data_IF_364664391826
#
_entry.id   IF_364664391826
#
_cell.length_a   1.000
_cell.length_b   1.000
_cell.length_c   1.000
_cell.angle_alpha   90.00
_cell.angle_beta   90.00
_cell.angle_gamma   90.00
#
_symmetry.space_group_name_H-M   'P 1'
#
loop_
_entity.id
_entity.type
_entity.pdbx_description
1 polymer ?
#
# COMPACT_ATOMS: atom_id res chain seq x y z
N UNK A 1 -14.25 6.31 19.36
CA UNK A 1 -13.88 4.55 18.98
C UNK A 1 -13.01 4.34 18.50
N UNK A 2 -12.49 3.58 19.03
CA UNK A 2 -11.49 2.36 18.33
C UNK A 2 -11.58 1.74 17.85
N UNK A 3 -11.00 1.56 16.43
CA UNK A 3 -11.31 0.63 14.90
C UNK A 3 -9.93 -0.22 15.04
N UNK A 4 -10.08 -2.06 15.21
CA UNK A 4 -8.82 -2.75 14.82
C UNK A 4 -8.79 -3.49 13.62
N UNK A 5 -7.73 -3.88 13.38
CA UNK A 5 -7.35 -4.62 11.50
C UNK A 5 -7.15 -6.26 12.63
N UNK A 6 -8.36 -6.67 12.47
CA UNK A 6 -8.54 -7.84 13.09
C UNK A 6 -8.07 -8.91 12.52
N UNK A 7 -8.15 -9.05 11.27
CA UNK A 7 -7.52 -10.02 10.08
C UNK A 7 -6.67 -9.28 8.96
N UNK A 8 -5.87 -9.50 8.49
CA UNK A 8 -4.36 -9.41 7.36
C UNK A 8 -4.39 -10.41 6.44
N UNK A 9 -4.59 -10.62 5.30
CA UNK A 9 -4.32 -11.31 4.50
C UNK A 9 -3.60 -10.27 2.97
N UNK A 10 -2.27 -10.79 2.75
CA UNK A 10 -1.12 -10.43 1.63
C UNK A 10 -0.54 -10.80 1.10
N UNK A 11 -0.14 -10.07 -0.10
CA UNK A 11 0.74 -10.86 -0.56
C UNK A 11 1.93 -9.40 -1.76
N UNK A 12 2.85 -10.09 -1.91
CA UNK A 12 3.72 -8.84 -2.68
C UNK A 12 5.23 -9.58 -3.32
N UNK A 13 5.98 -9.30 -3.88
CA UNK A 13 7.45 -9.70 -4.41
C UNK A 13 8.19 -10.14 -3.07
N UNK A 14 7.87 -9.96 -1.47
CA UNK A 14 8.56 -10.50 -0.33
C UNK A 14 7.78 -12.01 0.28
N UNK A 15 6.78 -12.36 -1.08
CA UNK A 15 5.85 -13.89 -0.74
C UNK A 15 4.39 -13.30 -0.67
N UNK A 16 3.61 -14.75 0.16
CA UNK A 16 2.02 -15.08 0.03
C UNK A 16 2.04 -15.15 1.62
N UNK A 17 1.19 -14.16 2.31
CA UNK A 17 0.64 -14.33 3.96
C UNK A 17 1.82 -13.99 4.58
N UNK A 18 0.94 -13.24 6.41
CA UNK A 18 2.09 -12.95 7.25
C UNK A 18 3.39 -13.26 7.31
N UNK A 19 3.62 -14.98 7.80
CA UNK A 19 4.88 -15.17 8.26
C UNK A 19 5.97 -14.96 7.31
N UNK A 20 5.84 -15.49 5.71
CA UNK A 20 6.66 -15.36 4.78
C UNK A 20 7.09 -13.90 4.61
N UNK A 21 5.95 -12.98 4.05
CA UNK A 21 5.65 -11.38 4.38
C UNK A 21 7.28 -10.89 5.05
N UNK A 22 6.75 -11.07 6.85
CA UNK A 22 7.38 -10.87 7.70
C UNK A 22 8.84 -11.00 7.84
N UNK A 23 8.84 -12.55 7.30
CA UNK A 23 10.52 -12.85 7.17
C UNK A 23 11.22 -12.16 6.27
N UNK A 24 10.90 -11.98 4.93
CA UNK A 24 11.66 -11.57 3.82
C UNK A 24 11.51 -9.65 4.61
N UNK A 25 10.75 -9.16 4.73
CA UNK A 25 10.38 -7.84 5.66
C UNK A 25 11.56 -8.15 6.06
N UNK A 26 11.65 -8.32 7.50
CA UNK A 26 12.70 -8.10 8.03
C UNK A 26 14.16 -8.41 8.24
N UNK A 27 14.25 -9.39 7.27
CA UNK A 27 15.72 -9.45 6.07
C UNK A 27 16.14 -8.32 5.49
N UNK A 28 15.25 -7.73 5.14
CA UNK A 28 15.62 -6.64 4.14
C UNK A 28 15.77 -7.32 2.50
N UNK A 29 14.83 -8.65 2.35
CA UNK A 29 14.82 -9.39 1.08
C UNK A 29 14.87 -8.49 -0.16
N UNK A 30 15.16 -8.43 -1.15
CA UNK A 30 15.22 -7.76 -2.19
C UNK A 30 14.95 -8.83 -3.30
N UNK A 31 15.15 -10.26 -3.07
CA UNK A 31 15.23 -11.09 -4.17
C UNK A 31 13.76 -11.37 -5.05
N UNK A 32 12.78 -10.69 -4.40
CA UNK A 32 11.52 -10.46 -5.25
C UNK A 32 11.23 -9.43 -6.27
N UNK A 33 12.38 -8.56 -6.54
CA UNK A 33 12.55 -7.54 -7.29
C UNK A 33 13.43 -7.97 -8.63
N UNK A 34 13.37 -8.34 -9.69
CA UNK A 34 13.69 -9.04 -11.27
C UNK A 34 13.90 -8.17 -11.81
N UNK A 35 14.47 -7.69 -12.93
CA UNK A 35 14.44 -7.41 -14.26
C UNK A 35 13.64 -7.70 -14.57
N UNK A 36 12.61 -7.62 -15.97
CA UNK A 36 11.41 -7.62 -16.15
C UNK A 36 11.53 -7.16 -17.62
N UNK A 37 11.56 -8.11 -18.84
CA UNK A 37 11.27 -7.48 -19.69
C UNK A 37 10.20 -7.70 -20.75
N UNK A 38 9.75 -6.73 -21.65
CA UNK A 38 7.89 -6.87 -22.26
C UNK A 38 7.60 -5.94 -21.49
N UNK A 39 7.79 -4.94 -20.62
CA UNK A 39 7.03 -4.01 -20.23
C UNK A 39 7.34 -2.57 -20.73
N UNK A 40 8.18 -2.40 -20.63
CA UNK A 40 9.07 -1.14 -21.42
C UNK A 40 9.65 -1.32 -22.56
N UNK A 41 9.53 -0.85 -23.38
CA UNK A 41 10.17 -1.02 -24.92
C UNK A 41 11.85 -0.84 -24.78
N UNK A 42 12.81 -1.69 -24.97
CA UNK A 42 14.02 -1.75 -24.88
C UNK A 42 14.81 -1.86 -23.59
N UNK A 43 13.78 -1.85 -22.61
CA UNK A 43 14.51 -1.79 -20.90
C UNK A 43 13.82 -2.96 -20.06
N UNK A 44 14.60 -3.38 -19.12
CA UNK A 44 14.59 -4.02 -18.06
C UNK A 44 14.88 -3.47 -16.79
N UNK A 45 13.78 -2.73 -16.43
CA UNK A 45 13.91 -2.44 -15.19
C UNK A 45 13.58 -3.40 -14.54
N UNK A 46 14.04 -3.10 -12.68
CA UNK A 46 13.34 -4.60 -11.83
C UNK A 46 12.04 -3.87 -11.53
N UNK A 47 11.68 -4.77 -11.33
CA UNK A 47 9.57 -4.96 -11.13
C UNK A 47 9.31 -6.13 -9.94
N UNK A 48 8.59 -5.52 -8.81
CA UNK A 48 7.95 -6.43 -7.55
C UNK A 48 7.44 -7.35 -8.28
N UNK A 49 7.30 -8.52 -8.22
CA UNK A 49 6.13 -9.46 -9.24
C UNK A 49 5.66 -10.66 -8.01
N UNK A 50 4.42 -10.90 -8.00
CA UNK A 50 4.35 -11.84 -6.85
C UNK A 50 4.35 -13.19 -7.82
N UNK A 51 5.16 -13.82 -7.35
CA UNK A 51 5.57 -15.43 -7.56
C UNK A 51 4.78 -16.11 -7.03
N UNK A 52 4.16 -16.17 -5.89
CA UNK A 52 3.48 -17.15 -5.26
C UNK A 52 2.39 -17.98 -6.22
N UNK A 53 1.79 -19.06 -6.01
CA UNK A 53 0.86 -19.49 -6.63
C UNK A 53 -0.38 -19.22 -6.05
N UNK A 54 -0.98 -18.11 -7.41
CA UNK A 54 -2.27 -17.83 -6.94
C UNK A 54 -3.63 -18.55 -7.20
N UNK A 55 -4.68 -18.50 -6.54
CA UNK A 55 -6.01 -19.25 -6.50
C UNK A 55 -6.49 -19.40 -7.83
N UNK A 56 -6.84 -20.56 -8.12
CA UNK A 56 -7.33 -20.94 -9.51
C UNK A 56 -8.68 -20.11 -9.45
N UNK A 57 -9.18 -19.15 -10.35
CA UNK A 57 -10.00 -18.51 -11.07
C UNK A 57 -11.12 -19.56 -11.19
N UNK A 58 -12.50 -18.94 -10.19
CA UNK A 58 -13.59 -20.16 -10.51
C UNK A 58 -14.52 -19.61 -11.95
N UNK A 59 -15.24 -20.59 -12.49
CA UNK A 59 -15.50 -20.31 -13.26
C UNK A 59 -17.05 -19.20 -13.91
N UNK A 60 -17.88 -19.24 -12.69
CA UNK A 60 -19.14 -18.42 -12.59
C UNK A 60 -18.27 -17.00 -12.48
N UNK A 61 -16.89 -16.38 -11.87
CA UNK A 61 -16.39 -15.38 -12.01
C UNK A 61 -16.04 -14.52 -13.22
N UNK A 62 -15.64 -14.98 -14.18
CA UNK A 62 -14.77 -14.59 -15.58
C UNK A 62 -15.05 -13.71 -15.53
N UNK A 63 -16.38 -13.23 -16.08
CA UNK A 63 -16.42 -11.88 -16.14
C UNK A 63 -15.65 -10.66 -15.23
N UNK A 64 -15.31 -11.00 -14.26
CA UNK A 64 -14.87 -10.07 -13.18
C UNK A 64 -13.15 -10.58 -13.48
N UNK A 65 -12.57 -11.67 -14.36
CA UNK A 65 -11.47 -12.22 -14.14
C UNK A 65 -10.24 -10.72 -14.72
N UNK A 66 -9.60 -10.37 -13.67
CA UNK A 66 -8.37 -9.94 -13.80
C UNK A 66 -7.19 -10.34 -13.24
N UNK A 67 -5.64 -10.18 -13.22
CA UNK A 67 -4.46 -10.44 -12.19
C UNK A 67 -4.79 -9.61 -11.06
N UNK A 68 -5.34 -8.27 -11.42
CA UNK A 68 -5.76 -7.72 -10.26
C UNK A 68 -6.70 -7.95 -9.17
N UNK A 69 -7.70 -8.51 -9.80
CA UNK A 69 -8.99 -9.36 -8.81
C UNK A 69 -8.21 -10.72 -8.06
N UNK A 70 -7.33 -11.38 -9.04
CA UNK A 70 -6.77 -12.58 -8.82
C UNK A 70 -5.65 -12.87 -7.45
N UNK A 71 -5.16 -11.49 -7.63
CA UNK A 71 -4.10 -11.16 -6.07
C UNK A 71 -5.27 -10.81 -5.13
N UNK A 72 -6.23 -10.31 -5.41
CA UNK A 72 -7.13 -9.39 -4.08
C UNK A 72 -7.82 -11.03 -3.55
N UNK A 73 -8.59 -12.15 -4.31
CA UNK A 73 -8.69 -13.34 -3.64
C UNK A 73 -7.63 -13.83 -3.16
N UNK A 74 -6.41 -13.94 -3.91
CA UNK A 74 -5.58 -14.53 -2.57
C UNK A 74 -5.03 -14.01 -1.44
N UNK A 75 -5.17 -12.33 -1.41
CA UNK A 75 -5.33 -11.92 0.30
C UNK A 75 -6.76 -12.19 0.84
N UNK A 76 -7.80 -12.38 0.05
CA UNK A 76 -8.87 -12.91 0.88
C UNK A 76 -8.73 -14.07 1.68
N UNK A 77 -8.17 -15.31 0.53
CA UNK A 77 -8.43 -16.56 0.89
C UNK A 77 -7.89 -16.87 2.55
N UNK A 78 -6.64 -15.87 2.84
CA UNK A 78 -6.31 -15.78 4.04
C UNK A 78 -6.91 -15.23 5.50
N UNK A 79 -8.37 -14.98 4.70
CA UNK A 79 -9.10 -13.87 5.93
C UNK A 79 -10.28 -14.45 5.74
N UNK A 80 -10.67 -15.60 4.81
CA UNK A 80 -11.65 -15.59 4.18
C UNK A 80 -12.90 -16.18 5.85
N UNK A 81 -12.43 -17.38 6.21
CA UNK A 81 -12.86 -17.42 7.74
C UNK A 81 -13.41 -16.32 8.40
N UNK A 82 -12.61 -15.24 8.96
CA UNK A 82 -13.06 -14.34 9.77
C UNK A 82 -13.89 -13.58 8.97
N UNK A 83 -13.66 -13.16 7.85
CA UNK A 83 -14.84 -12.70 6.72
C UNK A 83 -16.27 -13.05 6.99
N UNK A 84 -16.07 -14.62 6.88
CA UNK A 84 -17.80 -15.37 6.80
C UNK A 84 -18.31 -15.25 8.14
N UNK A 85 -17.59 -15.23 9.13
CA UNK A 85 -17.95 -15.08 11.00
C UNK A 85 -18.66 -13.92 10.47
N UNK A 86 -17.77 -12.35 10.54
CA UNK A 86 -18.05 -11.36 10.97
C UNK A 86 -19.71 -11.15 9.38
N UNK A 87 -19.63 -11.59 8.06
CA UNK A 87 -21.31 -11.60 7.77
C UNK A 87 -22.09 -12.40 8.27
N UNK A 88 -21.85 -13.81 8.88
CA UNK A 88 -22.77 -14.56 9.80
C UNK A 88 -23.42 -13.47 11.33
N UNK A 89 -22.37 -13.07 11.89
CA UNK A 89 -22.91 -12.59 12.85
C UNK A 89 -23.28 -10.80 12.81
N UNK A 90 -23.14 -10.25 11.96
CA UNK A 90 -23.36 -8.79 11.75
C UNK A 90 -24.56 -8.67 10.32
N UNK A 91 -24.50 -9.39 9.54
CA UNK A 91 -25.58 -10.07 8.35
C UNK A 91 -24.83 -9.18 7.07
N UNK A 92 -25.15 -9.12 5.83
CA UNK A 92 -24.44 -9.04 4.74
C UNK A 92 -24.79 -7.04 4.73
N UNK A 93 -25.40 -7.03 4.99
CA UNK A 93 -25.53 -5.14 5.02
C UNK A 93 -25.22 -4.30 5.37
N UNK A 94 -24.23 -4.94 6.87
CA UNK A 94 -23.81 -4.32 7.67
C UNK A 94 -22.19 -4.32 7.60
N UNK A 95 -21.32 -5.35 6.55
CA UNK A 95 -20.24 -5.23 6.26
C UNK A 95 -19.91 -4.24 4.72
N UNK A 96 -19.15 -3.00 5.02
CA UNK A 96 -18.72 -2.68 4.13
C UNK A 96 -17.29 -3.21 3.16
N UNK A 97 -17.32 -2.51 2.01
CA UNK A 97 -16.32 -2.58 1.20
C UNK A 97 -15.35 -1.68 0.80
N UNK A 98 -14.19 -1.06 1.16
CA UNK A 98 -13.65 0.09 0.61
C UNK A 98 -12.17 -0.09 0.21
N UNK A 99 -11.84 -0.05 -0.74
CA UNK A 99 -10.70 -0.74 -1.68
C UNK A 99 -9.93 0.71 -2.77
N UNK A 100 -8.45 0.83 -2.82
CA UNK A 100 -7.32 1.63 -2.89
C UNK A 100 -6.98 0.84 -4.42
N UNK A 101 -7.11 1.08 -5.33
CA UNK A 101 -6.57 0.92 -6.53
C UNK A 101 -6.38 1.90 -7.87
N UNK A 102 -4.94 1.45 -8.15
CA UNK A 102 -4.67 2.83 -9.62
C UNK A 102 -4.74 1.63 -10.64
N UNK A 103 -4.63 1.19 -10.84
CA UNK A 103 -4.65 -0.25 -12.14
C UNK A 103 -6.10 -1.16 -12.47
N UNK A 104 -6.49 -1.53 -11.18
CA UNK A 104 -7.74 -2.42 -11.45
C UNK A 104 -7.84 -3.25 -12.64
N UNK A 105 -8.40 -3.66 -13.63
CA UNK A 105 -8.43 -4.91 -14.74
C UNK A 105 -7.99 -3.86 -16.09
N UNK A 106 -6.91 -2.42 -15.84
CA UNK A 106 -6.53 -1.90 -16.82
C UNK A 106 -5.53 -2.86 -17.99
N UNK A 107 -4.86 -3.17 -17.60
CA UNK A 107 -4.37 -4.33 -18.24
C UNK A 107 -4.72 -5.33 -19.05
N UNK A 108 -5.67 -5.82 -18.77
CA UNK A 108 -6.61 -6.36 -19.90
C UNK A 108 -6.89 -6.09 -20.52
N UNK A 109 -7.82 -4.80 -20.58
CA UNK A 109 -8.49 -4.02 -21.01
C UNK A 109 -7.84 -3.47 -22.15
N UNK A 110 -6.26 -3.24 -21.87
CA UNK A 110 -5.60 -2.51 -22.88
C UNK A 110 -5.32 -3.47 -23.66
N UNK A 111 -4.94 -4.65 -23.25
CA UNK A 111 -4.60 -5.88 -24.59
C UNK A 111 -5.87 -5.82 -25.47
N UNK A 112 -7.33 -6.27 -24.77
CA UNK A 112 -8.76 -6.22 -25.64
C UNK A 112 -8.56 -4.81 -26.96
N UNK A 113 -8.32 -3.89 -26.31
CA UNK A 113 -8.20 -2.27 -27.19
C UNK A 113 -7.19 -2.55 -28.09
N UNK A 114 -5.95 -3.14 -28.05
CA UNK A 114 -4.85 -3.59 -28.77
C UNK A 114 -5.55 -4.57 -30.20
N UNK A 115 -6.48 -5.55 -29.48
CA UNK A 115 -7.26 -6.59 -30.55
C UNK A 115 -7.88 -5.79 -31.19
N UNK A 116 -8.44 -4.87 -30.91
CA UNK A 116 -9.64 -3.98 -31.56
C UNK A 116 -9.27 -3.27 -32.41
N UNK A 117 -7.91 -2.14 -31.78
CA UNK A 117 -6.83 -1.45 -33.17
C UNK A 117 -6.70 -2.62 -34.07
N UNK A 118 -6.19 -3.64 -34.19
CA UNK A 118 -5.97 -4.51 -35.58
C UNK A 118 -7.09 -4.82 -36.42
N UNK A 119 -7.93 -5.15 -35.33
CA UNK A 119 -9.15 -6.41 -36.05
C UNK A 119 -10.58 -5.02 -36.43
N UNK A 120 -10.73 -4.55 -35.66
CA UNK A 120 -11.55 -3.76 -35.93
C UNK A 120 -13.17 -4.29 -35.01
N UNK A 121 -12.83 -5.31 -33.99
CA UNK A 121 -13.66 -5.70 -33.21
C UNK A 121 -12.96 -6.33 -31.89
N UNK A 122 -13.86 -6.07 -30.39
CA UNK A 122 -13.62 -6.27 -29.66
C UNK A 122 -13.26 -8.15 -29.17
N UNK A 123 -12.86 -8.60 -28.83
CA UNK A 123 -12.20 -10.07 -28.61
C UNK A 123 -13.43 -10.03 -27.39
N UNK A 124 -13.80 -11.87 -27.72
CA UNK A 124 -15.00 -12.41 -26.61
C UNK A 124 -14.18 -12.35 -25.61
N UNK A 125 -15.60 -11.78 -24.57
CA UNK A 125 -15.47 -12.12 -22.86
C UNK A 125 -14.62 -10.14 -22.35
N UNK A 126 -14.59 -9.32 -23.37
CA UNK A 126 -14.04 -8.20 -23.09
C UNK A 126 -15.18 -7.50 -22.70
N UNK A 127 -14.61 -7.05 -21.27
CA UNK A 127 -15.92 -6.30 -20.04
C UNK A 127 -14.77 -4.79 -19.59
N UNK A 128 -15.91 -3.95 -19.96
CA UNK A 128 -15.30 -2.58 -20.14
C UNK A 128 -15.32 -2.17 -18.60
N UNK A 129 -16.33 -3.19 -17.69
CA UNK A 129 -16.03 -2.92 -16.02
C UNK A 129 -15.06 -3.67 -15.54
N UNK A 130 -14.13 -4.38 -16.20
CA UNK A 130 -13.15 -4.84 -15.35
C UNK A 130 -11.83 -3.58 -14.80
N UNK A 131 -12.04 -2.55 -15.77
CA UNK A 131 -11.22 -1.14 -15.39
C UNK A 131 -11.37 -0.30 -14.95
N UNK A 132 -12.52 -0.65 -14.55
CA UNK A 132 -13.18 0.31 -13.57
C UNK A 132 -12.53 0.47 -12.04
N UNK A 133 -12.23 1.82 -12.02
CA UNK A 133 -11.64 1.80 -10.38
C UNK A 133 -12.45 1.04 -8.89
N UNK A 134 -13.52 1.06 -9.62
CA UNK A 134 -14.25 -0.09 -8.97
C UNK A 134 -14.83 -1.21 -8.48
N UNK A 135 -14.01 -1.75 -9.96
CA UNK A 135 -14.03 -3.43 -10.21
C UNK A 135 -13.17 -3.96 -8.69
N UNK A 136 -12.50 -3.92 -7.86
CA UNK A 136 -12.21 -4.76 -7.32
C UNK A 136 -12.74 -5.13 -5.98
N UNK A 137 -13.57 -3.77 -5.49
CA UNK A 137 -14.63 -3.14 -4.13
C UNK A 137 -15.79 -4.45 -4.79
N UNK A 138 -16.56 -4.15 -5.75
CA UNK A 138 -17.27 -5.27 -6.79
C UNK A 138 -17.22 -6.60 -7.03
N UNK A 139 -16.00 -7.02 -7.51
CA UNK A 139 -16.16 -8.34 -7.12
C UNK A 139 -16.08 -8.54 -5.95
N UNK A 140 -15.61 -8.02 -4.97
CA UNK A 140 -15.34 -8.49 -3.30
C UNK A 140 -16.78 -8.77 -2.85
N UNK A 141 -17.50 -7.67 -3.23
CA UNK A 141 -18.97 -7.73 -2.63
C UNK A 141 -19.91 -8.83 -3.16
N UNK A 142 -19.72 -9.06 -4.37
CA UNK A 142 -20.44 -9.95 -4.83
C UNK A 142 -20.21 -11.53 -4.45
N UNK A 143 -19.03 -11.55 -4.67
CA UNK A 143 -18.10 -12.45 -4.07
C UNK A 143 -18.56 -13.34 -2.60
N UNK A 144 -18.71 -12.42 -2.12
CA UNK A 144 -19.48 -12.67 -0.22
C UNK A 144 -20.35 -12.41 -0.55
N UNK A 145 -21.37 -12.00 -1.66
CA UNK A 145 -22.88 -11.45 -1.36
C UNK A 145 -23.19 -10.53 -0.02
N UNK A 146 -22.10 -9.24 -0.20
CA UNK A 146 -22.51 -8.24 0.57
C UNK A 146 -23.33 -7.10 0.07
N UNK A 147 -24.43 -6.41 0.70
CA UNK A 147 -24.86 -5.26 0.86
C UNK A 147 -24.70 -3.96 1.20
N UNK A 148 -23.97 -4.04 1.93
CA UNK A 148 -23.48 -2.82 2.98
C UNK A 148 -22.52 -1.92 2.15
N UNK A 149 -22.15 -0.48 1.95
CA UNK A 149 -21.29 -0.04 1.13
C UNK A 149 -20.09 -0.08 0.43
N UNK A 150 -20.56 0.02 -0.99
CA UNK A 150 -19.38 -0.80 -1.59
C UNK A 150 -18.59 0.59 -2.26
N UNK A 151 -17.24 0.74 -2.30
CA UNK A 151 -16.93 1.82 -3.28
C UNK A 151 -15.25 1.71 -3.61
N UNK A 152 -14.70 2.48 -4.76
CA UNK A 152 -13.30 2.10 -4.58
C UNK A 152 -12.98 3.85 -4.31
N UNK A 153 -11.56 3.50 -4.11
CA UNK A 153 -10.88 4.79 -4.30
C UNK A 153 -9.89 4.85 -5.03
N UNK A 154 -9.38 5.71 -5.50
CA UNK A 154 -8.21 6.43 -6.38
C UNK A 154 -7.50 7.48 -6.53
N UNK A 155 -6.83 8.48 -5.65
CA UNK A 155 -6.43 8.65 -5.19
C UNK A 155 -4.46 8.96 -5.16
N UNK A 156 -3.78 8.41 -6.74
CA UNK A 156 -2.75 7.57 -6.81
C UNK A 156 -1.97 6.78 -5.53
N UNK A 157 -0.91 6.90 -5.39
CA UNK A 157 -0.23 6.59 -4.33
C UNK A 157 -0.92 6.40 -2.94
N UNK A 158 -1.78 7.12 -2.67
CA UNK A 158 -2.21 7.45 -1.56
C UNK A 158 -3.76 6.30 -1.04
N UNK A 159 -3.95 5.72 -2.45
CA UNK A 159 -5.68 5.64 -2.53
C UNK A 159 -5.77 4.27 -1.87
N UNK A 160 -5.21 3.28 -0.93
CA UNK A 160 -5.60 2.82 -0.02
C UNK A 160 -4.98 2.38 1.25
N UNK A 161 -4.24 3.71 1.10
CA UNK A 161 -4.05 4.38 2.91
C UNK A 161 -5.81 5.27 2.94
N UNK A 162 -6.23 6.10 1.95
CA UNK A 162 -7.42 6.63 2.06
C UNK A 162 -8.65 5.63 2.36
N UNK A 163 -8.47 4.43 1.84
CA UNK A 163 -9.11 3.46 2.02
C UNK A 163 -9.10 2.94 3.52
N UNK A 164 -8.30 2.71 3.86
CA UNK A 164 -8.08 2.63 5.54
C UNK A 164 -8.96 3.66 6.52
N UNK A 165 -8.64 4.87 5.93
CA UNK A 165 -9.30 6.04 6.56
C UNK A 165 -10.98 5.89 6.72
N UNK A 166 -11.54 5.66 5.22
CA UNK A 166 -12.91 5.88 4.93
C UNK A 166 -13.59 4.76 5.92
N UNK A 167 -13.28 3.66 5.73
CA UNK A 167 -13.26 2.20 6.11
C UNK A 167 -13.63 2.60 7.70
N UNK A 168 -12.32 3.33 8.42
CA UNK A 168 -12.49 3.63 9.56
C UNK A 168 -13.76 4.50 10.26
N UNK A 169 -14.09 5.71 9.15
CA UNK A 169 -14.96 6.60 8.92
C UNK A 169 -16.49 6.11 8.86
N UNK A 170 -17.07 4.82 7.98
CA UNK A 170 -17.92 3.94 8.01
C UNK A 170 -18.07 3.45 9.30
N UNK A 171 -17.26 2.53 10.30
CA UNK A 171 -17.02 2.51 11.55
C UNK A 171 -18.32 3.20 12.53
N UNK A 172 -16.78 4.23 12.59
CA UNK A 172 -16.72 5.05 13.92
C UNK A 172 -18.08 5.86 13.66
N UNK A 173 -18.84 5.99 12.27
CA UNK A 173 -20.28 6.89 12.06
C UNK A 173 -21.38 5.56 11.97
N UNK A 174 -21.31 4.43 12.31
CA UNK A 174 -21.96 3.53 12.55
C UNK A 174 -22.45 3.11 11.47
N UNK A 175 -22.26 3.22 10.12
CA UNK A 175 -22.66 2.81 8.76
C UNK A 175 -22.52 1.18 8.34
N UNK A 176 -21.43 0.31 9.03
CA UNK A 176 -21.00 -0.45 9.64
C UNK A 176 -20.81 -0.94 10.12
N UNK A 177 -20.26 -2.23 10.98
CA UNK A 177 -20.05 -3.09 11.78
C UNK A 177 -18.49 -3.96 11.62
N UNK A 178 -18.24 -4.49 10.34
CA UNK A 178 -17.01 -4.58 9.80
C UNK A 178 -16.83 -4.25 8.72
N UNK A 179 -15.48 -3.78 8.22
CA UNK A 179 -14.92 -3.34 6.70
C UNK A 179 -13.85 -4.09 6.47
N UNK A 180 -14.20 -4.67 5.21
CA UNK A 180 -13.17 -5.29 4.27
C UNK A 180 -12.79 -3.59 3.53
N UNK A 181 -11.31 -3.54 4.18
CA UNK A 181 -10.26 -2.63 3.19
C UNK A 181 -8.98 -2.76 3.09
N UNK A 182 -8.12 -1.89 2.46
CA UNK A 182 -6.99 -2.14 1.49
C UNK A 182 -6.84 -1.54 0.61
N UNK A 183 -6.07 -2.48 -0.38
CA UNK A 183 -5.67 -2.02 -2.09
C UNK A 183 -5.19 -3.11 -2.68
N UNK A 184 -5.36 -3.22 -3.87
CA UNK A 184 -4.84 -4.37 -4.64
C UNK A 184 -4.29 -3.08 -6.00
N UNK A 185 -3.18 -3.38 -6.66
CA UNK A 185 -2.55 -3.20 -7.80
C UNK A 185 -1.69 -4.35 -8.40
N UNK A 186 -1.74 -4.69 -9.43
CA UNK A 186 -1.40 -5.29 -10.15
C UNK A 186 -0.12 -4.86 -11.41
N UNK A 187 0.99 -5.63 -11.86
CA UNK A 187 2.23 -4.91 -12.95
C UNK A 187 0.93 -4.70 -13.94
N UNK A 188 1.00 -2.93 -14.57
CA UNK A 188 0.14 -2.85 -16.27
C UNK A 188 1.36 -1.95 -16.95
N UNK A 189 1.31 -2.19 -18.01
CA UNK A 189 1.74 -1.36 -18.87
C UNK A 189 1.46 -0.12 -19.33
N UNK A 190 0.69 0.80 -18.93
CA UNK A 190 0.07 1.78 -18.48
C UNK A 190 0.91 2.57 -17.64
N UNK A 191 0.77 1.78 -16.63
CA UNK A 191 1.51 2.53 -15.54
C UNK A 191 3.36 2.43 -15.58
N UNK A 192 3.82 1.69 -16.14
CA UNK A 192 5.14 1.28 -16.33
C UNK A 192 5.41 2.31 -17.41
N UNK A 193 5.09 2.23 -18.34
CA UNK A 193 5.49 3.26 -20.07
C UNK A 193 5.01 4.60 -19.52
N UNK A 194 4.12 4.90 -18.61
CA UNK A 194 3.47 6.76 -17.64
C UNK A 194 4.50 6.88 -17.54
N UNK A 195 5.30 6.19 -15.90
CA UNK A 195 6.38 6.42 -15.41
C UNK A 195 8.02 6.44 -16.53
N UNK A 196 7.98 5.59 -16.88
CA UNK A 196 9.26 5.70 -17.90
C UNK A 196 9.47 7.03 -18.78
N UNK A 197 8.39 7.29 -18.87
CA UNK A 197 7.99 8.46 -20.22
C UNK A 197 8.47 9.86 -19.48
N UNK A 198 7.83 9.19 -17.79
CA UNK A 198 8.11 11.06 -17.19
C UNK A 198 9.36 10.91 -16.42
N UNK A 199 10.35 9.96 -17.25
CA UNK A 199 11.81 9.50 -16.70
C UNK A 199 11.90 9.13 -15.50
N UNK A 200 10.65 8.65 -14.50
CA UNK A 200 10.57 8.71 -13.12
C UNK A 200 11.08 7.03 -13.18
N UNK A 201 11.45 6.15 -13.75
CA UNK A 201 11.76 4.64 -13.18
C UNK A 201 13.67 4.61 -13.25
N UNK A 202 13.49 3.86 -11.89
CA UNK A 202 14.84 3.52 -11.94
C UNK A 202 15.70 1.50 -12.72
N UNK A 203 16.71 1.72 -13.35
CA UNK A 203 16.89 0.92 -14.30
C UNK A 203 17.59 -0.09 -13.58
N UNK A 204 18.25 0.18 -12.28
CA UNK A 204 18.61 -0.55 -11.20
C UNK A 204 17.66 -0.33 -9.96
N UNK A 205 17.76 -1.77 -8.98
CA UNK A 205 17.00 -1.21 -7.66
C UNK A 205 17.33 -0.07 -6.95
N UNK A 206 16.11 0.28 -7.23
CA UNK A 206 15.56 2.16 -6.33
C UNK A 206 16.26 1.88 -5.11
N UNK A 207 16.74 3.08 -4.86
CA UNK A 207 18.23 3.45 -3.67
C UNK A 207 17.14 4.89 -3.00
N UNK A 208 16.13 4.73 -2.12
CA UNK A 208 15.82 5.63 -1.49
C UNK A 208 16.57 6.51 -0.77
N UNK A 209 16.53 8.06 -0.65
CA UNK A 209 17.12 8.57 0.70
C UNK A 209 19.02 9.31 0.18
N UNK A 210 19.22 7.93 -0.94
CA UNK A 210 20.48 7.93 -1.35
C UNK A 210 21.30 9.35 -2.11
N UNK A 211 21.97 10.14 -2.40
CA UNK A 211 22.80 10.82 -3.27
C UNK A 211 22.58 10.53 -4.74
N UNK A 212 22.77 9.02 -4.98
CA UNK A 212 22.51 8.03 -6.19
C UNK A 212 20.82 7.70 -6.55
N UNK A 213 19.77 8.09 -5.74
CA UNK A 213 18.21 8.12 -6.16
C UNK A 213 18.43 8.61 -7.57
N UNK A 214 17.64 8.02 -8.28
CA UNK A 214 17.30 8.13 -9.91
C UNK A 214 15.65 7.73 -10.09
N UNK A 215 15.00 7.57 -9.21
CA UNK A 215 13.57 7.07 -10.10
C UNK A 215 13.02 5.83 -9.02
N UNK A 216 11.88 5.21 -9.06
CA UNK A 216 10.94 4.31 -8.83
C UNK A 216 11.00 2.74 -9.53
N UNK A 217 11.44 1.59 -8.74
CA UNK A 217 10.61 0.32 -9.26
C UNK A 217 8.99 0.06 -8.91
N UNK A 218 8.47 -0.47 -9.78
CA UNK A 218 7.33 -0.15 -10.40
C UNK A 218 6.84 -2.18 -9.40
N UNK A 219 6.20 -2.54 -8.57
CA UNK A 219 5.25 -3.60 -7.69
C UNK A 219 4.26 -3.84 -8.10
N UNK A 220 3.88 -5.43 -7.71
CA UNK A 220 2.28 -5.33 -7.86
C UNK A 220 2.27 -6.18 -6.20
N UNK A 221 0.62 -6.53 -5.86
CA UNK A 221 0.49 -6.56 -4.70
C UNK A 221 -0.72 -6.57 -4.35
N UNK A 222 -1.61 -6.98 -3.20
CA UNK A 222 -2.61 -6.69 -2.49
C UNK A 222 -2.35 -7.15 -0.62
N UNK A 223 -3.42 -5.70 0.21
CA UNK A 223 -3.16 -6.19 1.75
C UNK A 223 -4.41 -6.34 1.63
N UNK A 224 -5.71 -7.18 2.28
CA UNK A 224 -6.89 -6.57 2.36
C UNK A 224 -6.77 -6.73 4.11
N UNK A 225 -7.71 -6.34 4.57
CA UNK A 225 -7.87 -6.02 6.37
C UNK A 225 -9.32 -6.12 6.38
N UNK A 226 -9.70 -6.80 7.89
CA UNK A 226 -11.14 -6.91 8.32
C UNK A 226 -10.93 -6.01 8.96
N UNK A 227 -11.82 -4.82 9.20
CA UNK A 227 -11.45 -3.42 10.17
C UNK A 227 -12.66 -3.57 11.01
N UNK A 228 -12.54 -3.50 12.47
CA UNK A 228 -14.08 -4.38 13.18
C UNK A 228 -13.94 -2.85 14.61
N UNK A 229 -14.82 -3.07 15.15
CA UNK A 229 -14.76 -2.26 16.34
C UNK A 229 -14.28 -3.31 17.83
N UNK A 230 -14.66 -4.23 17.42
CA UNK A 230 -14.11 -5.69 18.23
C UNK A 230 -12.06 -4.91 18.82
N UNK A 231 -12.09 -4.98 20.02
CA UNK A 231 -10.40 -5.70 20.00
C UNK A 231 -9.93 -6.59 19.82
N UNK A 232 -8.27 -6.36 19.58
CA UNK A 232 -7.87 -6.58 18.39
C UNK A 232 -6.80 -6.60 18.80
N UNK A 233 -5.39 -7.54 18.10
CA UNK A 233 -3.98 -7.22 18.27
C UNK A 233 -3.38 -5.77 18.31
N UNK A 234 -3.93 -4.85 17.02
CA UNK A 234 -3.59 -3.82 16.21
C UNK A 234 -4.77 -3.20 15.99
N UNK A 235 -4.56 -1.48 16.61
CA UNK A 235 -5.78 -0.63 16.47
C UNK A 235 -5.36 -0.06 14.98
N UNK A 236 -6.12 0.81 14.22
CA UNK A 236 -5.88 1.82 13.20
C UNK A 236 -6.16 3.00 14.00
N UNK A 237 -5.35 3.97 14.88
CA UNK A 237 -5.47 4.75 16.09
C UNK A 237 -5.87 6.20 15.20
N UNK A 238 -5.70 6.84 14.27
CA UNK A 238 -5.92 7.91 13.35
C UNK A 238 -5.10 7.65 11.93
N UNK A 239 -5.33 8.78 11.59
CA UNK A 239 -4.24 9.36 10.33
C UNK A 239 -4.89 10.75 9.70
N UNK A 240 -4.13 11.06 8.87
CA UNK A 240 -4.65 12.77 8.43
C UNK A 240 -4.10 12.19 7.27
N UNK A 241 -4.88 13.35 6.13
CA UNK A 241 -4.62 13.71 5.15
C UNK A 241 -4.80 15.22 4.50
N UNK A 242 -4.17 15.01 3.77
CA UNK A 242 -4.01 16.89 3.08
C UNK A 242 -3.84 16.91 1.54
N UNK A 243 -3.87 18.12 0.75
CA UNK A 243 -3.44 17.78 -0.38
C UNK A 243 -2.42 19.39 -0.94
N UNK A 244 -1.34 19.22 -1.66
CA UNK A 244 -0.34 20.29 -1.82
C UNK A 244 -0.97 21.04 -2.89
N UNK A 245 -1.73 20.72 -3.80
CA UNK A 245 -2.23 21.46 -4.64
C UNK A 245 -1.26 22.45 -5.47
N UNK A 246 -0.17 22.09 -5.70
CA UNK A 246 1.16 22.39 -6.42
C UNK A 246 1.44 22.14 -7.82
N UNK A 247 1.83 20.70 -8.03
CA UNK A 247 1.98 20.43 -9.41
C UNK A 247 1.45 19.15 -9.39
N UNK A 248 1.14 18.29 -10.69
CA UNK A 248 0.50 17.32 -11.22
C UNK A 248 1.74 15.99 -10.95
N UNK A 249 2.33 16.30 -11.10
CA UNK A 249 3.52 15.06 -11.01
C UNK A 249 4.67 15.50 -10.02
N UNK A 250 4.89 16.59 -9.22
CA UNK A 250 5.90 16.97 -8.37
C UNK A 250 5.59 17.21 -6.78
N UNK A 251 5.92 16.39 -5.76
CA UNK A 251 5.08 17.34 -4.57
C UNK A 251 5.45 18.97 -4.35
N UNK A 252 4.84 19.53 -3.20
CA UNK A 252 5.48 20.74 -2.85
C UNK A 252 6.84 20.73 -2.08
N UNK A 253 7.48 21.31 -2.27
CA UNK A 253 9.02 21.28 -2.12
C UNK A 253 9.26 21.49 -0.60
N UNK A 254 8.53 22.87 -0.03
CA UNK A 254 8.02 23.12 1.35
C UNK A 254 8.21 21.51 2.55
N UNK A 255 7.54 20.64 1.87
CA UNK A 255 7.08 19.45 2.47
C UNK A 255 5.63 19.95 3.39
N UNK A 256 5.09 21.26 2.78
CA UNK A 256 3.83 21.55 4.38
C UNK A 256 2.52 20.35 3.98
N UNK A 257 2.46 19.83 2.95
CA UNK A 257 1.20 19.03 3.24
C UNK A 257 1.56 17.77 3.68
N UNK A 258 3.09 17.35 3.60
CA UNK A 258 3.37 15.90 4.37
C UNK A 258 3.03 16.29 5.59
N UNK A 259 3.89 17.33 6.38
CA UNK A 259 3.81 18.28 7.46
C UNK A 259 2.32 17.82 8.16
N UNK A 260 1.71 18.72 7.47
CA UNK A 260 -0.03 18.55 8.00
C UNK A 260 -0.67 17.10 7.76
N UNK A 261 -0.36 16.40 6.92
CA UNK A 261 -0.82 14.81 7.23
C UNK A 261 -0.25 14.05 8.45
N UNK A 262 0.96 14.20 8.62
CA UNK A 262 2.12 13.77 10.28
C UNK A 262 0.98 14.54 10.83
N UNK A 263 1.08 15.86 11.33
CA UNK A 263 0.20 16.23 12.18
C UNK A 263 -1.10 16.00 12.42
N UNK A 264 -1.65 15.98 11.97
CA UNK A 264 -3.17 16.05 11.76
C UNK A 264 -3.38 14.06 12.05
N UNK A 265 -2.79 13.14 11.56
CA UNK A 265 -2.30 11.84 12.06
C UNK A 265 -2.12 11.62 13.56
N UNK A 266 -1.21 12.34 14.18
CA UNK A 266 -0.80 12.72 15.64
C UNK A 266 -1.90 13.11 16.34
N UNK A 267 -2.70 14.16 15.89
CA UNK A 267 -3.93 14.59 16.39
C UNK A 267 -4.68 14.47 16.74
N UNK A 268 -5.18 13.18 15.71
CA UNK A 268 -5.92 12.10 15.56
C UNK A 268 -6.07 10.75 16.49
N UNK A 269 -4.96 10.54 16.60
CA UNK A 269 -4.57 9.13 17.40
C UNK A 269 -4.47 9.69 19.24
N UNK A 270 -3.92 10.89 19.39
CA UNK A 270 -4.05 11.64 20.76
C UNK A 270 -2.50 11.27 21.20
N UNK A 271 -1.76 11.09 20.21
CA UNK A 271 -0.26 10.92 20.11
C UNK A 271 0.98 11.98 20.03
N UNK A 272 2.11 12.25 20.34
CA UNK A 272 2.81 13.02 20.35
C UNK A 272 4.06 12.47 19.47
N UNK A 273 5.27 12.76 18.64
CA UNK A 273 5.93 12.65 17.47
C UNK A 273 7.11 11.42 18.75
N UNK A 274 7.14 11.60 20.16
CA UNK A 274 8.14 10.80 20.57
C UNK A 274 7.33 9.18 21.09
N UNK A 275 5.97 9.33 20.55
CA UNK A 275 5.29 7.77 21.06
C UNK A 275 5.74 7.26 19.50
N UNK A 276 6.26 7.48 18.50
CA UNK A 276 6.18 6.36 17.56
C UNK A 276 7.37 5.98 17.23
N UNK A 277 7.19 4.53 17.49
CA UNK A 277 8.76 4.03 17.18
C UNK A 277 8.94 3.10 15.98
N UNK A 278 8.26 3.51 15.62
CA UNK A 278 8.98 3.54 13.36
C UNK A 278 7.63 4.60 12.62
N UNK A 279 8.56 4.52 11.66
CA UNK A 279 7.92 5.35 10.50
C UNK A 279 8.50 4.55 9.13
N UNK A 280 7.20 4.19 8.30
CA UNK A 280 7.54 3.57 7.36
C UNK A 280 7.48 4.78 6.99
N UNK A 281 8.36 5.33 5.93
CA UNK A 281 8.54 6.33 4.92
C UNK A 281 7.94 6.02 3.49
N UNK A 282 7.24 7.21 2.41
CA UNK A 282 7.07 7.00 0.87
C UNK A 282 8.04 6.37 0.03
N UNK A 283 9.51 7.44 0.74
CA UNK A 283 10.74 7.04 0.26
C UNK A 283 10.58 6.22 -1.13
N UNK A 284 10.33 7.23 -2.55
CA UNK A 284 9.93 6.37 -3.68
C UNK A 284 11.18 6.03 -4.12
N UNK A 285 12.71 7.18 -3.99
CA UNK A 285 14.00 7.21 -4.69
C UNK A 285 13.85 8.29 -5.90
N UNK A 286 12.70 9.22 -6.08
CA UNK A 286 12.57 10.15 -6.79
C UNK A 286 13.69 11.37 -6.02
N UNK A 287 14.17 11.87 -6.97
CA UNK A 287 14.94 13.23 -6.06
C UNK A 287 13.87 14.02 -5.29
N UNK A 288 12.58 14.64 -6.05
CA UNK A 288 11.82 15.20 -5.19
C UNK A 288 10.89 14.72 -4.17
N UNK A 289 10.48 13.42 -4.50
CA UNK A 289 9.75 13.06 -2.83
C UNK A 289 11.20 13.12 -1.69
N UNK A 290 12.01 12.18 -1.77
CA UNK A 290 12.99 12.04 -1.05
C UNK A 290 13.30 13.33 0.16
N UNK A 291 13.63 14.31 -1.17
CA UNK A 291 14.18 15.48 -0.58
C UNK A 291 13.14 16.21 0.26
N UNK A 292 11.50 16.39 -0.25
CA UNK A 292 10.48 17.02 0.64
C UNK A 292 10.26 16.05 1.72
N UNK A 293 9.97 14.15 1.60
CA UNK A 293 9.95 13.61 2.84
C UNK A 293 11.10 13.64 3.64
N UNK A 294 12.01 14.22 3.33
CA UNK A 294 13.13 13.78 4.27
C UNK A 294 13.20 15.59 5.10
N UNK A 295 13.12 16.41 4.25
CA UNK A 295 12.65 17.83 5.24
C UNK A 295 11.13 17.54 6.10
N UNK A 296 10.07 17.08 6.02
CA UNK A 296 8.31 16.81 6.51
C UNK A 296 9.00 16.16 7.71
N UNK A 297 9.72 15.35 7.61
CA UNK A 297 9.96 14.20 8.22
C UNK A 297 11.04 15.06 9.72
N UNK A 298 11.94 15.90 9.25
CA UNK A 298 12.88 16.28 10.43
C UNK A 298 12.31 17.02 10.64
N UNK A 299 10.61 18.28 10.30
CA UNK A 299 10.24 19.11 11.22
C UNK A 299 9.43 18.47 12.14
N UNK A 300 8.51 16.92 11.40
CA UNK A 300 7.87 16.83 12.41
C UNK A 300 8.35 15.55 13.54
N UNK A 301 9.47 15.55 13.35
CA UNK A 301 10.42 14.35 14.46
C UNK A 301 11.66 15.41 14.66
N UNK A 302 11.99 15.94 14.82
CA UNK A 302 13.47 16.85 15.45
C UNK A 302 14.66 16.34 16.21
N UNK A 303 13.46 15.35 17.20
CA UNK A 303 14.62 14.43 17.83
C UNK A 303 15.10 12.88 17.11
N UNK A 304 14.38 12.89 15.74
CA UNK A 304 14.35 11.18 14.85
C UNK A 304 13.34 10.89 15.35
N UNK A 305 13.48 9.76 14.53
CA UNK A 305 12.34 8.63 14.44
C UNK A 305 12.85 7.73 13.77
N UNK A 306 13.28 6.14 14.08
CA UNK A 306 13.32 5.02 13.01
C UNK A 306 12.58 5.06 11.84
N UNK A 307 13.18 4.78 11.50
CA UNK A 307 12.68 4.89 9.61
C UNK A 307 13.00 4.71 8.18
N UNK A 308 12.36 3.59 7.20
CA UNK A 308 12.86 2.98 6.60
C UNK A 308 11.84 3.38 5.04
N UNK A 309 12.07 3.09 4.09
CA UNK A 309 11.56 2.94 2.85
C UNK A 309 11.55 1.37 2.40
N UNK A 310 10.63 0.61 2.37
CA UNK A 310 10.00 -1.13 2.05
C UNK A 310 10.11 -1.21 0.80
N UNK A 311 10.17 0.07 -0.26
CA UNK A 311 10.05 -0.04 -1.55
C UNK A 311 11.42 -0.79 -2.24
N UNK A 312 12.74 -0.69 -1.98
CA UNK A 312 13.43 -1.45 -2.78
C UNK A 312 13.35 -3.33 -2.10
N UNK A 313 11.91 -3.20 -1.48
CA UNK A 313 11.72 -4.98 -1.10
C UNK A 313 10.61 -5.49 -1.85
N UNK A 314 9.73 -4.45 -2.07
CA UNK A 314 8.03 -4.56 -2.97
C UNK A 314 8.14 -3.92 -4.28
N UNK A 315 8.95 -2.65 -4.80
CA UNK A 315 8.99 -1.99 -5.71
C UNK A 315 7.41 -1.16 -4.92
N UNK A 316 7.27 0.10 -6.02
CA UNK A 316 6.02 0.89 -5.88
C UNK A 316 4.95 0.17 -6.41
N UNK A 317 3.86 0.12 -5.44
CA UNK A 317 2.93 -1.20 -5.72
C UNK A 317 1.65 -0.01 -5.92
N UNK A 318 2.36 1.61 -6.16
CA UNK A 318 0.99 2.29 -6.57
C UNK A 318 -0.70 2.91 -5.49
N UNK A 319 -1.61 2.12 -5.68
CA UNK A 319 -2.57 2.41 -5.01
C UNK A 319 -2.94 1.81 -4.00
N UNK A 320 -1.96 0.46 -4.21
CA UNK A 320 -2.06 -0.90 -2.95
C UNK A 320 -0.98 -0.14 -2.23
N UNK A 321 0.06 0.82 -2.23
CA UNK A 321 1.39 0.64 -1.28
C UNK A 321 0.95 1.35 -0.03
N UNK A 322 0.13 2.29 0.36
CA UNK A 322 -0.91 2.32 1.29
C UNK A 322 -0.91 1.63 2.49
N UNK A 323 -1.83 0.51 1.83
CA UNK A 323 -2.27 -0.81 2.94
C UNK A 323 -1.48 -1.87 2.99
N UNK A 324 -0.31 -2.18 2.10
CA UNK A 324 1.15 -2.85 1.97
C UNK A 324 1.84 -2.16 3.13
N UNK A 325 2.29 -1.17 3.09
CA UNK A 325 2.87 -0.61 4.00
C UNK A 325 2.11 -0.24 5.63
N UNK A 326 1.00 -0.06 5.66
CA UNK A 326 0.34 -0.10 6.74
C UNK A 326 0.34 -1.90 7.45
N UNK A 327 0.46 -2.96 6.09
CA UNK A 327 0.80 -4.17 6.97
C UNK A 327 2.08 -4.38 7.51
N UNK A 328 3.20 -3.68 6.98
CA UNK A 328 4.70 -4.05 7.61
C UNK A 328 4.34 -3.25 8.56
N UNK A 329 3.70 -2.19 8.66
CA UNK A 329 3.35 -1.62 10.14
C UNK A 329 2.66 -2.55 11.22
N UNK A 330 1.56 -3.02 10.70
CA UNK A 330 0.83 -4.22 11.44
C UNK A 330 1.97 -5.53 11.80
N UNK A 331 2.77 -5.71 10.31
CA UNK A 331 3.91 -7.10 11.24
C UNK A 331 4.69 -6.52 11.96
N UNK A 332 5.07 -5.41 11.96
CA UNK A 332 6.59 -4.71 13.33
C UNK A 332 5.99 -4.58 14.19
N UNK A 333 4.41 -4.74 14.24
CA UNK A 333 4.04 -4.30 15.79
C UNK A 333 3.66 -5.47 16.21
N UNK A 334 3.36 -6.72 15.72
CA UNK A 334 3.23 -8.39 15.88
C UNK A 334 3.87 -8.90 16.60
N UNK A 335 3.35 -9.04 18.22
CA UNK A 335 4.65 -9.74 19.31
C UNK A 335 4.66 -11.32 18.68
N UNK A 336 3.60 -11.62 17.85
CA UNK A 336 4.25 -13.17 17.41
C UNK A 336 4.54 -13.55 16.61
N UNK A 337 4.66 -12.40 15.03
CA UNK A 337 5.28 -12.86 14.40
C UNK A 337 7.09 -11.77 13.81
N UNK A 338 6.91 -10.78 15.07
CA UNK A 338 7.80 -9.87 15.10
C UNK A 338 8.24 -10.10 17.00
N UNK A 339 8.62 -11.36 17.69
CA UNK A 339 8.74 -11.38 18.88
C UNK A 339 10.31 -10.62 19.87
N UNK A 340 10.93 -10.59 18.33
CA UNK A 340 12.25 -9.54 18.84
C UNK A 340 12.15 -7.95 18.40
N UNK A 341 11.17 -8.03 18.17
CA UNK A 341 10.64 -6.35 17.99
C UNK A 341 11.85 -5.59 16.60
N UNK A 342 11.92 -6.36 15.61
CA UNK A 342 13.15 -6.24 14.78
C UNK A 342 12.30 -5.09 14.01
N UNK A 343 12.74 -4.13 13.40
CA UNK A 343 12.52 -2.87 12.15
C UNK A 343 12.49 -3.51 10.87
N UNK A 344 11.93 -2.90 9.78
CA UNK A 344 12.21 -3.09 8.40
C UNK A 344 13.83 -2.09 8.27
N UNK A 345 14.79 -2.91 7.70
CA UNK A 345 15.78 -1.99 7.62
C UNK A 345 15.73 -1.68 6.11
N UNK A 346 16.35 0.07 6.59
CA UNK A 346 16.28 0.71 4.72
C UNK A 346 17.36 -0.04 4.02
N UNK A 347 17.38 -0.37 2.65
CA UNK A 347 17.90 -1.01 1.88
C UNK A 347 17.90 -0.27 0.37
N UNK A 348 19.85 0.63 0.46
CA UNK A 348 20.61 1.27 0.00
C UNK A 348 21.78 1.21 -0.28
N UNK A 349 22.30 2.03 -0.68
CA UNK A 349 24.09 2.35 -0.65
C UNK A 349 24.58 2.74 -0.10
N UNK A 350 24.30 3.24 1.15
CA UNK A 350 24.44 3.72 2.47
C UNK A 350 25.48 5.12 1.99
N UNK A 351 25.45 5.44 0.87
CA UNK A 351 25.50 6.88 0.25
C UNK A 351 24.85 7.94 0.52
N UNK A 352 25.13 8.37 1.63
CA UNK A 352 23.81 9.43 2.38
C UNK A 352 23.90 10.94 1.53
N UNK A 353 22.77 11.72 0.77
CA UNK A 353 22.83 12.63 0.11
C UNK A 353 23.08 14.03 1.28
N UNK A 354 24.44 14.61 0.92
CA UNK A 354 24.56 16.02 2.23
C UNK A 354 23.46 16.80 2.13
N UNK A 355 22.89 17.05 1.15
CA UNK A 355 21.87 18.28 0.66
C UNK A 355 20.17 17.53 1.35
N UNK A 356 20.06 16.70 1.99
CA UNK A 356 19.04 16.19 2.54
C UNK A 356 19.34 16.29 4.31
N UNK A 357 18.60 16.75 5.48
CA UNK A 357 18.47 16.70 6.32
C UNK A 357 18.38 15.25 6.94
N UNK A 358 19.38 14.81 7.85
CA UNK A 358 19.93 13.58 8.27
C UNK A 358 18.13 12.60 8.90
N UNK A 359 17.75 11.45 8.22
CA UNK A 359 17.13 10.75 8.81
C UNK A 359 18.02 9.45 9.75
N UNK A 360 16.76 8.88 10.69
CA UNK A 360 17.31 8.30 11.61
C UNK A 360 17.02 6.38 10.68
N UNK A 361 17.39 6.13 9.66
CA UNK A 361 17.31 5.09 8.70
C UNK A 361 17.79 3.86 9.54
N UNK A 362 17.02 2.64 9.41
CA UNK A 362 17.19 1.59 10.18
C UNK A 362 17.64 1.09 9.60
N UNK A 363 18.73 -0.03 10.39
CA UNK A 363 19.81 -1.30 9.95
C UNK A 363 19.09 -2.44 9.98
N UNK A 364 19.66 -4.06 9.80
CA UNK A 364 19.31 -5.09 10.38
C UNK A 364 19.62 -5.35 11.77
N UNK A 365 20.32 -4.30 12.78
CA UNK A 365 20.23 -4.40 14.33
C UNK A 365 19.09 -3.18 15.24
N UNK A 366 18.13 -2.80 13.90
CA UNK A 366 17.37 -1.42 14.68
C UNK A 366 16.39 -2.44 14.68
N UNK A 367 15.92 -2.31 16.73
CA UNK A 367 14.58 -2.31 16.96
C UNK A 367 13.58 -2.04 17.67
N UNK A 368 12.47 -2.15 18.30
CA UNK A 368 11.50 -1.44 18.46
C UNK A 368 12.29 -1.38 19.94
N UNK A 369 12.24 -0.15 20.63
CA UNK A 369 12.59 0.29 22.17
C UNK A 369 11.47 0.59 23.00
N UNK A 370 10.29 -0.52 23.00
CA UNK A 370 9.16 -0.37 24.22
C UNK A 370 7.99 0.43 23.33
N UNK A 371 8.33 1.45 22.23
CA UNK A 371 7.03 2.09 21.87
C UNK A 371 6.63 1.12 21.20
N UNK A 372 4.64 1.21 21.02
CA UNK A 372 3.85 0.50 20.61
C UNK A 372 3.18 0.95 19.54
N UNK A 373 3.89 2.18 18.87
CA UNK A 373 3.17 2.44 17.76
C UNK A 373 3.71 2.95 16.48
N UNK A 374 3.50 2.70 15.47
CA UNK A 374 4.24 3.05 14.07
C UNK A 374 3.06 3.60 13.17
N UNK A 375 3.91 4.59 12.23
CA UNK A 375 3.32 5.60 11.08
C UNK A 375 3.50 4.96 9.63
N UNK A 376 2.83 5.28 9.12
CA UNK A 376 3.25 5.06 7.65
C UNK A 376 2.71 6.22 6.55
N UNK A 377 3.76 6.76 6.15
CA UNK A 377 3.43 7.95 5.02
C UNK A 377 3.24 7.43 3.29
N UNK A 378 2.54 7.56 2.82
CA UNK A 378 1.84 7.95 1.98
C UNK A 378 1.45 9.22 1.19
N UNK A 379 2.64 9.81 -0.10
CA UNK A 379 2.38 10.80 -0.46
C UNK A 379 3.16 10.98 -2.36
N UNK A 380 1.42 11.39 -2.81
CA UNK A 380 1.29 10.96 -4.19
C UNK A 380 1.70 12.32 -4.96
N UNK A 381 1.48 11.26 -6.50
CA UNK A 381 1.37 12.45 -7.67
C UNK A 381 -0.13 13.19 -7.44
N UNK A 382 -0.23 14.72 -8.03
CA UNK A 382 -1.39 15.24 -7.64
C UNK A 382 -1.06 15.91 -6.20
N UNK A 383 -0.39 15.59 -5.25
CA UNK A 383 -0.34 16.28 -4.09
C UNK A 383 -1.29 15.61 -3.33
N UNK A 384 -1.69 14.78 -2.93
CA UNK A 384 -2.31 13.96 -2.33
C UNK A 384 -1.37 13.12 -1.13
N UNK A 385 -1.83 14.10 0.34
CA UNK A 385 -0.73 13.36 1.21
C UNK A 385 -2.03 12.49 2.58
N UNK A 386 -1.32 11.32 2.80
CA UNK A 386 -1.94 10.35 4.06
C UNK A 386 -0.57 9.92 4.89
N UNK A 387 -1.31 10.21 6.14
CA UNK A 387 -0.34 9.17 7.38
C UNK A 387 -0.99 8.68 8.00
N UNK A 388 -1.20 7.14 8.03
CA UNK A 388 -1.83 6.79 9.01
C UNK A 388 -0.85 6.27 10.55
N UNK A 389 -1.58 6.46 11.85
CA UNK A 389 -0.91 5.57 12.70
C UNK A 389 -1.83 4.36 13.08
N UNK A 390 -0.51 3.31 13.56
CA UNK A 390 -1.05 2.04 13.86
C UNK A 390 -0.60 1.89 15.11
N UNK A 391 -1.06 0.73 16.28
CA UNK A 391 -0.65 0.74 17.39
C UNK A 391 -0.94 -0.64 18.03
N UNK A 392 -0.08 -1.59 18.71
CA UNK A 392 -0.26 -2.62 19.31
C UNK A 392 -0.98 -2.10 20.70
N UNK A 393 -1.89 -2.89 20.66
CA UNK A 393 -3.12 -3.22 21.84
C UNK A 393 -1.90 -3.74 23.19
N UNK A 394 -2.78 -3.45 24.26
CA UNK A 394 -1.45 -4.31 25.62
C UNK A 394 -2.13 -5.71 25.75
#
# INVERSE_FOLDING_TARGET
>A
MSAYLNALGLLCALGQGKAEVARGLFAGDTGGMQPTPGWIPERQPPVGTVTAPLPAWPLEWTPFFSRNNQLLLAALTEIEPQVRQAIERHGPARIGVVLGTSTSGIHEASLGIAVHQRSGQLPDGYQYAQQELVAPADFLARYLGLSGPCYGLSTACTSSARALLSARRLLVQGHCDAVLCGGVDSLCGLTLNGFAALEAVSESLCNPFSVNRCGINIGEGAALFLLTREPGPIALLGGGASSDAHHISAPDPSGRGAVQAMQAALRASGLQPGDIGYLNLHGTATPHNDAMESQATHQVFPAGVPCSSTKPLTGHTLGAAGALEAAFAWLTLDPWLNPAGQLPPQRWDGQADPALPRLALTDADSRLDGRRHAMSNSFAFGGSNVSLILGATP
#
